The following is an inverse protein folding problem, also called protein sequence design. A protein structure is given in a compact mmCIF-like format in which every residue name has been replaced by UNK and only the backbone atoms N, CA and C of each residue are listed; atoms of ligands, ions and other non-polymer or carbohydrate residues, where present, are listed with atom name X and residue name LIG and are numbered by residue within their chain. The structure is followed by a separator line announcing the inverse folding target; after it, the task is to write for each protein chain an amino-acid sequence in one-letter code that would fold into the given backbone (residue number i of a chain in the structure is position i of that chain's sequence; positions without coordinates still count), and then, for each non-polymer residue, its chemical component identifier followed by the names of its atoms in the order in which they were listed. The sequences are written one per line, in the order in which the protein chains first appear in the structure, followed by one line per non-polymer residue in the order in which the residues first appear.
data_IF_171652821013
#
_entry.id   IF_171652821013
#
_cell.length_a   1.000
_cell.length_b   1.000
_cell.length_c   1.000
_cell.angle_alpha   90.00
_cell.angle_beta   90.00
_cell.angle_gamma   90.00
#
_symmetry.space_group_name_H-M   'P 1'
#
loop_
_entity.id
_entity.type
_entity.pdbx_description
1 polymer ?
#
# COMPACT_ATOMS: atom_id res chain seq x y z
N UNK A 1 -8.42 -20.23 -11.11
CA UNK A 1 -9.04 -19.77 -9.90
C UNK A 1 -8.78 -18.19 -11.10
N UNK A 2 -10.10 -17.62 -11.34
CA UNK A 2 -10.41 -16.12 -12.13
C UNK A 2 -9.71 -15.32 -11.36
N UNK A 3 -8.87 -14.79 -11.64
CA UNK A 3 -8.24 -13.56 -11.56
C UNK A 3 -9.72 -12.39 -11.21
N UNK A 4 -9.84 -11.63 -10.53
CA UNK A 4 -10.84 -10.60 -10.42
C UNK A 4 -10.25 -9.00 -10.57
N UNK A 5 -10.54 -9.22 -12.25
CA UNK A 5 -10.38 -8.01 -12.65
C UNK A 5 -10.91 -6.93 -12.99
N UNK A 6 -10.32 -5.51 -12.68
CA UNK A 6 -10.81 -4.43 -12.64
C UNK A 6 -11.07 -3.88 -14.35
N UNK A 7 -12.36 -3.83 -14.69
CA UNK A 7 -12.78 -3.55 -15.83
C UNK A 7 -12.33 -2.01 -16.37
N UNK A 8 -12.18 -0.97 -15.56
CA UNK A 8 -11.91 0.50 -15.57
C UNK A 8 -10.84 0.92 -16.12
N UNK A 9 -10.47 0.46 -17.92
CA UNK A 9 -8.98 1.00 -18.08
C UNK A 9 -8.56 2.11 -17.29
N UNK A 10 -9.21 3.44 -17.43
CA UNK A 10 -8.64 4.59 -16.45
C UNK A 10 -8.28 4.13 -15.22
N UNK A 11 -9.27 4.05 -14.28
CA UNK A 11 -8.56 3.68 -12.68
C UNK A 11 -7.49 2.81 -12.87
N UNK A 12 -7.49 1.34 -13.33
CA UNK A 12 -6.46 0.49 -13.53
C UNK A 12 -4.78 1.48 -13.76
N UNK A 13 -5.06 1.92 -14.57
CA UNK A 13 -3.41 2.81 -15.44
C UNK A 13 -3.30 3.75 -13.87
N UNK A 14 -4.53 4.93 -13.34
CA UNK A 14 -4.54 5.25 -12.07
C UNK A 14 -3.33 5.20 -10.87
N UNK A 15 -4.46 3.85 -10.29
CA UNK A 15 -4.07 2.76 -9.47
C UNK A 15 -2.71 1.72 -9.89
N UNK A 16 -2.16 1.61 -10.84
CA UNK A 16 -1.01 1.09 -11.30
C UNK A 16 0.02 2.45 -11.22
N UNK A 17 -0.20 3.68 -11.68
CA UNK A 17 0.96 4.72 -11.52
C UNK A 17 1.09 5.17 -10.33
N UNK A 18 0.28 4.75 -9.39
CA UNK A 18 0.09 5.52 -7.87
C UNK A 18 1.26 4.17 -6.99
N UNK A 19 0.70 3.11 -7.27
CA UNK A 19 1.89 1.95 -6.83
C UNK A 19 2.82 1.87 -7.81
N UNK A 20 3.25 2.40 -8.88
CA UNK A 20 4.77 2.62 -8.56
C UNK A 20 5.85 3.51 -8.60
N UNK A 21 4.62 4.62 -7.80
CA UNK A 21 5.41 5.52 -6.51
C UNK A 21 5.49 5.21 -5.58
N UNK A 22 4.71 4.26 -4.80
CA UNK A 22 5.07 3.34 -3.71
C UNK A 22 6.23 2.69 -3.75
N UNK A 23 6.63 2.20 -5.33
CA UNK A 23 8.05 1.30 -5.36
C UNK A 23 9.32 2.29 -5.49
N UNK A 24 9.16 3.59 -6.20
CA UNK A 24 9.40 4.60 -6.03
C UNK A 24 9.90 4.72 -4.60
N UNK A 25 9.44 5.13 -3.84
CA UNK A 25 9.32 5.79 -2.35
C UNK A 25 10.04 4.41 -1.54
N UNK A 26 9.46 3.03 -2.00
CA UNK A 26 10.53 2.04 -0.72
C UNK A 26 11.49 2.00 -1.57
N UNK A 27 12.24 2.30 -2.72
CA UNK A 27 13.43 1.81 -3.09
C UNK A 27 14.58 2.96 -2.57
N UNK A 28 14.27 4.41 -2.19
CA UNK A 28 14.37 5.47 -2.27
C UNK A 28 16.00 5.05 -1.23
N UNK A 29 16.18 4.24 -0.14
CA UNK A 29 17.27 3.83 0.23
C UNK A 29 18.68 3.82 -0.38
N UNK A 30 18.25 3.67 -1.56
CA UNK A 30 19.53 3.84 -2.57
C UNK A 30 20.44 4.95 -2.82
N UNK A 31 19.65 6.05 -2.58
CA UNK A 31 20.35 7.37 -3.05
C UNK A 31 21.49 7.39 -2.50
N UNK A 32 22.73 7.24 -2.16
CA UNK A 32 23.81 8.09 -1.70
C UNK A 32 24.57 8.28 -2.70
N UNK A 33 24.05 9.76 -2.81
CA UNK A 33 25.58 10.97 -3.72
C UNK A 33 26.66 10.06 -3.87
N UNK A 34 27.23 9.82 -4.48
CA UNK A 34 28.91 9.40 -3.97
C UNK A 34 29.19 11.27 -4.86
N UNK A 35 29.52 12.19 -3.86
CA UNK A 35 30.03 13.00 -4.00
C UNK A 35 31.59 13.34 -4.62
N UNK A 36 32.07 13.29 -5.88
CA UNK A 36 33.44 13.52 -5.63
C UNK A 36 34.48 14.72 -4.99
N UNK A 37 35.26 13.59 -4.08
CA UNK A 37 36.02 14.53 -2.87
C UNK A 37 35.71 14.93 -1.37
N UNK A 38 33.77 14.04 -1.44
CA UNK A 38 33.76 14.06 0.17
C UNK A 38 33.44 12.22 0.46
N UNK A 39 34.10 12.23 1.50
CA UNK A 39 33.83 10.85 1.83
C UNK A 39 32.35 10.23 1.71
N UNK A 40 31.60 8.85 1.88
CA UNK A 40 30.87 8.52 2.04
C UNK A 40 30.22 8.92 2.88
N UNK A 41 28.95 9.69 2.41
CA UNK A 41 27.39 10.49 3.12
C UNK A 41 26.90 9.12 3.09
N UNK A 42 26.88 8.70 3.85
CA UNK A 42 25.41 7.04 4.04
C UNK A 42 24.14 8.48 4.20
N UNK A 43 23.95 8.09 2.72
CA UNK A 43 22.59 9.06 2.12
C UNK A 43 21.34 8.45 3.69
N UNK A 44 21.47 7.01 4.24
CA UNK A 44 20.39 6.55 4.73
C UNK A 44 20.26 7.25 6.26
N UNK A 45 21.50 8.18 6.34
CA UNK A 45 21.96 8.98 8.18
C UNK A 45 21.19 10.20 8.40
N UNK A 46 20.32 10.28 6.97
CA UNK A 46 19.65 12.18 6.26
C UNK A 46 18.00 11.68 6.55
N UNK A 47 17.62 10.77 6.05
CA UNK A 47 16.53 10.15 6.50
C UNK A 47 15.89 10.02 7.49
N UNK A 48 14.50 11.24 7.67
CA UNK A 48 13.80 11.03 9.15
C UNK A 48 13.10 9.55 9.39
N UNK A 49 12.74 9.02 10.61
CA UNK A 49 12.88 7.91 11.25
C UNK A 49 11.50 7.31 10.41
N UNK A 50 10.15 8.67 9.98
CA UNK A 50 9.34 8.46 10.06
C UNK A 50 8.95 8.53 8.28
N UNK A 51 10.10 8.89 7.40
CA UNK A 51 9.87 8.36 6.01
C UNK A 51 8.99 7.37 5.38
N UNK A 52 9.97 6.19 6.11
CA UNK A 52 8.71 5.05 5.21
C UNK A 52 7.30 4.89 5.39
N UNK A 53 7.03 5.86 6.75
CA UNK A 53 5.26 5.98 6.58
C UNK A 53 4.67 6.63 5.75
N UNK A 54 5.32 6.89 5.15
CA UNK A 54 4.69 7.57 3.17
C UNK A 54 4.29 6.83 2.07
N UNK A 55 5.40 5.64 1.61
CA UNK A 55 5.14 4.37 0.95
C UNK A 55 4.00 4.06 1.80
N UNK A 56 3.91 3.34 3.20
CA UNK A 56 2.98 2.77 3.91
C UNK A 56 1.48 3.19 3.48
N UNK A 57 1.48 4.82 4.12
CA UNK A 57 0.31 5.63 3.70
C UNK A 57 -0.47 5.42 2.11
N UNK A 58 0.49 5.61 1.39
CA UNK A 58 0.06 5.52 -0.11
C UNK A 58 -0.39 4.37 -0.47
N UNK A 59 0.32 3.12 0.04
CA UNK A 59 0.08 1.67 -0.41
C UNK A 59 -1.48 1.08 0.41
N UNK A 60 -1.51 1.88 1.27
CA UNK A 60 -3.08 1.79 1.75
C UNK A 60 -4.31 2.35 1.22
N UNK A 61 -3.99 3.99 0.63
CA UNK A 61 -4.65 4.64 -0.23
C UNK A 61 -4.92 4.17 -1.43
N UNK A 62 -4.15 3.07 -2.11
CA UNK A 62 -4.38 2.07 -3.37
C UNK A 62 -5.28 1.00 -3.09
N UNK A 63 -5.02 0.19 -1.83
CA UNK A 63 -6.08 -0.54 -1.60
C UNK A 63 -7.05 0.01 -1.32
N UNK A 64 -7.50 0.96 -0.54
CA UNK A 64 -8.98 1.59 -0.84
C UNK A 64 -9.15 2.19 -2.08
N UNK A 65 -8.41 2.40 -2.59
CA UNK A 65 -8.77 3.05 -4.39
C UNK A 65 -9.87 1.68 -4.98
N UNK A 66 -8.73 0.29 -5.17
CA UNK A 66 -8.83 -1.03 -5.24
C UNK A 66 -9.86 -1.45 -5.38
N UNK A 67 -10.43 -1.12 -3.60
CA UNK A 67 -11.66 -2.06 -3.42
C UNK A 67 -12.94 -0.75 -3.96
N UNK A 68 -12.80 -0.05 -3.75
CA UNK A 68 -13.81 1.49 -3.73
C UNK A 68 -13.62 0.95 -5.70
N UNK A 69 -13.13 0.55 -6.45
CA UNK A 69 -13.25 0.41 -7.64
C UNK A 69 -14.35 -1.16 -8.34
N UNK A 70 -13.47 -1.87 -7.46
CA UNK A 70 -14.23 -2.98 -7.28
C UNK A 70 -15.59 -3.05 -6.24
N UNK A 71 -15.84 -2.35 -5.08
CA UNK A 71 -17.41 -2.06 -4.98
C UNK A 71 -18.25 -1.28 -6.06
N UNK A 72 -17.79 -0.10 -7.02
CA UNK A 72 -18.57 0.33 -7.96
C UNK A 72 -18.45 -0.68 -9.06
N UNK A 73 -17.75 -1.37 -9.20
CA UNK A 73 -18.19 -2.43 -10.50
C UNK A 73 -19.28 -4.17 -9.80
N UNK A 74 -19.52 -3.59 -8.52
CA UNK A 74 -20.59 -4.46 -7.83
C UNK A 74 -19.52 -5.63 -7.37
N UNK A 75 -18.52 -5.80 -7.64
CA UNK A 75 -17.99 -7.19 -7.19
C UNK A 75 -18.54 -7.41 -5.72
N UNK A 76 -18.49 -6.90 -4.19
CA UNK A 76 -19.39 -6.82 -2.87
C UNK A 76 -19.81 -5.27 -2.93
N UNK A 77 -20.59 -5.88 -1.88
CA UNK A 77 -21.69 -4.06 -1.52
C UNK A 77 -21.03 -3.68 -0.46
N UNK A 78 -21.15 -2.40 0.13
CA UNK A 78 -20.67 -1.92 0.97
C UNK A 78 -21.22 -0.87 0.64
N UNK A 79 -21.88 0.21 1.99
CA UNK A 79 -22.30 1.22 2.03
C UNK A 79 -21.04 2.48 2.68
N UNK A 80 -20.59 2.16 3.31
CA UNK A 80 -19.41 3.28 3.94
C UNK A 80 -17.97 3.17 3.05
N UNK A 81 -17.86 4.70 3.29
CA UNK A 81 -16.49 5.04 2.89
C UNK A 81 -15.11 4.24 3.31
N UNK A 82 -15.55 3.84 4.84
CA UNK A 82 -14.16 3.42 5.53
C UNK A 82 -13.28 2.29 5.28
N UNK A 83 -11.81 2.23 5.23
CA UNK A 83 -11.36 1.25 4.41
C UNK A 83 -11.45 -0.05 5.01
N UNK A 84 -11.58 -0.08 6.50
CA UNK A 84 -11.92 -1.61 7.22
C UNK A 84 -13.14 -1.55 6.76
N UNK A 85 -14.07 -0.96 6.39
CA UNK A 85 -15.42 -1.60 6.29
C UNK A 85 -15.91 -2.51 4.83
N UNK A 86 -15.04 -1.60 3.73
CA UNK A 86 -14.22 -2.35 2.48
C UNK A 86 -13.73 -3.32 2.53
N UNK A 87 -12.75 -3.87 3.53
CA UNK A 87 -12.32 -5.26 3.72
C UNK A 87 -12.76 -6.11 4.32
N UNK A 88 -13.94 -5.82 5.40
CA UNK A 88 -14.57 -6.50 6.07
C UNK A 88 -15.63 -7.31 4.81
N UNK A 89 -16.48 -5.95 3.94
CA UNK A 89 -17.64 -6.22 2.82
C UNK A 89 -16.53 -7.35 2.09
N UNK A 90 -15.47 -7.23 1.42
CA UNK A 90 -15.02 -8.21 0.66
C UNK A 90 -14.14 -9.05 0.73
N UNK A 91 -14.20 -9.45 2.11
CA UNK A 91 -13.44 -10.52 2.83
C UNK A 91 -13.92 -11.96 1.86
N UNK A 92 -15.29 -12.23 1.63
CA UNK A 92 -15.46 -13.74 0.65
C UNK A 92 -16.01 -13.11 -0.41
N UNK A 93 -15.34 -12.08 -1.34
CA UNK A 93 -15.59 -12.12 -2.36
C UNK A 93 -14.33 -11.81 -3.23
N UNK A 94 -13.31 -11.63 -2.48
CA UNK A 94 -11.81 -11.60 -2.80
C UNK A 94 -11.29 -12.82 -2.48
N UNK A 95 -9.96 -13.33 -3.18
CA UNK A 95 -9.56 -14.36 -2.72
C UNK A 95 -8.64 -13.67 -1.68
N UNK A 96 -8.72 -13.05 -0.68
CA UNK A 96 -7.15 -12.78 0.13
C UNK A 96 -6.47 -13.47 0.77
N UNK A 97 -5.05 -13.57 0.49
CA UNK A 97 -3.49 -14.33 0.70
C UNK A 97 -3.53 -14.33 1.77
N UNK A 98 -3.38 -13.23 2.61
CA UNK A 98 -3.36 -13.11 3.91
C UNK A 98 -3.98 -11.81 4.62
N UNK A 99 -5.25 -11.82 4.31
CA UNK A 99 -6.31 -10.72 5.14
C UNK A 99 -5.98 -10.33 6.41
N UNK A 100 -5.32 -11.31 7.54
CA UNK A 100 -5.50 -10.77 8.97
C UNK A 100 -3.90 -9.91 9.00
N UNK A 101 -2.78 -10.34 7.90
CA UNK A 101 -1.73 -9.40 7.64
C UNK A 101 -2.24 -7.99 7.54
N UNK A 102 -2.97 -8.02 6.15
CA UNK A 102 -3.66 -6.57 5.83
C UNK A 102 -4.01 -5.83 6.59
N UNK A 103 -5.06 -6.61 7.36
CA UNK A 103 -5.89 -5.92 8.62
C UNK A 103 -4.53 -5.16 9.83
N UNK A 104 -3.82 -5.92 10.11
CA UNK A 104 -3.23 -5.51 11.10
C UNK A 104 -2.47 -4.03 10.81
N UNK A 105 -1.93 -4.12 9.68
CA UNK A 105 -1.21 -2.56 8.80
C UNK A 105 -2.31 -1.76 8.55
N UNK A 106 -3.64 -1.92 8.33
CA UNK A 106 -4.96 -0.82 8.68
C UNK A 106 -4.97 -0.69 9.46
N UNK A 107 -5.07 -1.36 11.10
CA UNK A 107 -5.02 -0.91 12.57
C UNK A 107 -3.66 0.24 12.42
N UNK A 108 -2.87 -0.05 12.50
CA UNK A 108 -1.55 0.46 12.32
C UNK A 108 -1.33 1.82 11.41
N UNK A 109 -2.10 1.78 10.49
CA UNK A 109 -2.49 3.08 9.88
C UNK A 109 -3.21 3.67 10.41
N UNK A 110 -4.09 3.55 11.07
CA UNK A 110 -5.11 3.96 11.91
C UNK A 110 -4.30 4.90 13.23
N UNK A 111 -3.38 3.78 13.65
CA UNK A 111 -2.60 4.64 14.95
C UNK A 111 -1.43 5.67 14.45
N UNK A 112 -0.64 5.42 13.46
CA UNK A 112 -0.17 6.32 12.93
C UNK A 112 -0.91 7.47 12.16
N UNK A 113 -2.08 7.92 11.38
CA UNK A 113 -3.02 9.05 11.45
C UNK A 113 -3.57 9.47 12.44
N UNK A 114 -4.04 8.75 13.27
CA UNK A 114 -4.49 9.61 14.66
C UNK A 114 -3.75 9.64 15.79
N UNK A 115 -2.91 8.73 16.40
CA UNK A 115 -1.79 8.71 17.18
C UNK A 115 -0.86 9.32 16.99
N UNK A 116 -0.64 9.69 15.83
CA UNK A 116 1.01 9.88 15.14
C UNK A 116 2.15 8.96 15.67
N UNK A 117 1.59 7.29 15.92
CA UNK A 117 2.52 6.65 16.39
C UNK A 117 3.27 6.48 15.12
N UNK A 118 4.69 6.02 14.98
CA UNK A 118 5.29 5.94 13.74
C UNK A 118 5.73 4.23 13.93
N UNK A 119 5.40 4.10 12.28
CA UNK A 119 6.01 2.74 12.17
C UNK A 119 7.33 2.34 11.98
N UNK A 120 8.27 1.27 12.75
CA UNK A 120 9.78 1.20 12.35
C UNK A 120 9.31 0.87 10.70
N UNK A 121 10.86 1.12 9.87
CA UNK A 121 11.02 0.62 8.27
C UNK A 121 10.71 -0.51 8.19
N UNK A 122 10.47 -1.84 9.28
CA UNK A 122 10.31 -3.16 9.00
C UNK A 122 8.96 -3.49 8.95
N UNK A 123 8.26 -2.84 9.60
CA UNK A 123 6.79 -2.68 9.48
C UNK A 123 6.14 -2.34 8.93
N UNK A 124 6.61 -1.33 7.91
CA UNK A 124 6.04 -0.56 7.12
C UNK A 124 6.27 -1.41 5.75
N UNK A 125 7.27 -2.23 5.69
CA UNK A 125 7.74 -2.68 4.01
C UNK A 125 6.84 -3.86 4.48
N UNK A 126 6.77 -4.70 5.62
CA UNK A 126 5.60 -6.09 5.65
C UNK A 126 4.64 -5.96 5.56
N UNK A 127 4.08 -4.73 5.80
CA UNK A 127 2.86 -4.32 5.01
C UNK A 127 2.74 -4.03 3.80
N UNK A 128 3.19 -2.96 3.36
CA UNK A 128 3.45 -2.80 1.46
C UNK A 128 3.62 -3.97 0.75
N UNK A 129 4.19 -5.13 1.12
CA UNK A 129 4.59 -6.14 0.72
C UNK A 129 3.16 -7.33 0.87
N UNK A 130 2.95 -7.29 1.59
CA UNK A 130 1.17 -7.76 1.95
C UNK A 130 0.35 -7.63 1.34
N UNK A 131 0.00 -5.87 1.07
CA UNK A 131 -0.83 -5.68 0.16
C UNK A 131 -0.22 -5.64 -1.30
N UNK A 132 0.90 -5.60 -2.10
CA UNK A 132 1.21 -6.32 -3.05
C UNK A 132 1.54 -7.76 -3.53
N UNK A 133 1.22 -8.44 -2.54
CA UNK A 133 0.77 -9.81 -2.91
C UNK A 133 -0.65 -10.11 -2.98
N UNK A 134 -1.69 -9.03 -2.45
CA UNK A 134 -2.91 -9.64 -2.91
C UNK A 134 -3.40 -9.01 -4.31
N UNK A 135 -2.83 -7.38 -4.38
CA UNK A 135 -2.83 -6.85 -5.67
C UNK A 135 -2.52 -7.77 -6.70
N UNK A 136 -1.49 -8.47 -6.58
CA UNK A 136 -1.15 -9.13 -7.36
C UNK A 136 -2.17 -10.36 -7.66
N UNK A 137 -2.64 -11.08 -6.71
CA UNK A 137 -3.38 -12.00 -6.74
C UNK A 137 -4.76 -11.86 -7.83
N UNK A 138 -5.12 -10.50 -7.31
CA UNK A 138 -6.27 -9.74 -7.99
C UNK A 138 -5.72 -9.82 -9.41
N UNK A 139 -5.01 -9.50 -10.23
CA UNK A 139 -4.44 -9.15 -11.65
C UNK A 139 -4.23 -7.32 -11.68
N UNK A 140 -4.84 -6.60 -10.42
CA UNK A 140 -4.34 -5.30 -10.46
C UNK A 140 -3.08 -4.82 -10.99
N UNK A 141 -1.94 -5.26 -9.85
CA UNK A 141 -0.18 -5.38 -10.97
C UNK A 141 0.07 -6.27 -12.14
#
# INVERSE_FOLDING_TARGET
MLAIMITDAQSLTEIRETWTGVHKLKAHDRFCPILPGAGIINAASFMPEGFWNLPFLLAYSVLDDVLTVLRDQGVFQCESWMLGKKMEASRNHLPWQDYDLVVAGKDARNDLAHGAIMLPKKECFMYIDAIEVELGAWGVL
#
